data_IF_238021431557
#
_entry.id   IF_238021431557
#
_cell.length_a   1.000
_cell.length_b   1.000
_cell.length_c   1.000
_cell.angle_alpha   90.00
_cell.angle_beta   90.00
_cell.angle_gamma   90.00
#
_symmetry.space_group_name_H-M   'P 1'
#
loop_
_entity.id
_entity.type
_entity.pdbx_description
1 polymer ?
#
# COMPACT_ATOMS: atom_id res chain seq x y z
N UNK A 1 -14.11 -9.21 -23.25
CA UNK A 1 -13.52 -9.24 -22.10
C UNK A 1 -12.14 -7.41 -21.68
N UNK A 2 -11.42 -7.02 -22.91
CA UNK A 2 -10.17 -6.00 -22.59
C UNK A 2 -11.52 -4.72 -22.38
N UNK A 3 -13.09 -4.62 -22.76
CA UNK A 3 -13.23 -3.26 -22.22
C UNK A 3 -13.55 -2.71 -20.79
N UNK A 4 -13.89 -3.95 -19.75
CA UNK A 4 -14.46 -3.80 -18.38
C UNK A 4 -12.94 -3.65 -17.89
N UNK A 5 -12.34 -3.89 -17.84
CA UNK A 5 -10.99 -4.22 -17.62
C UNK A 5 -10.67 -2.47 -16.75
N UNK A 6 -10.67 -1.92 -18.44
CA UNK A 6 -10.27 -0.43 -18.44
C UNK A 6 -11.43 0.90 -17.84
N UNK A 7 -12.94 0.53 -17.80
CA UNK A 7 -14.08 1.11 -17.37
C UNK A 7 -14.01 1.02 -15.83
N UNK A 8 -13.12 -0.17 -15.36
CA UNK A 8 -13.05 -0.64 -14.20
C UNK A 8 -11.97 0.52 -13.55
N UNK A 9 -10.97 0.71 -14.09
CA UNK A 9 -9.82 1.48 -14.24
C UNK A 9 -10.31 2.47 -13.62
N UNK A 10 -10.83 3.03 -14.75
CA UNK A 10 -11.25 4.54 -14.59
C UNK A 10 -12.12 4.97 -13.72
N UNK A 11 -12.73 3.77 -13.46
CA UNK A 11 -13.59 4.00 -11.98
C UNK A 11 -12.76 3.76 -10.20
N UNK A 12 -11.30 3.69 -10.37
CA UNK A 12 -11.04 3.43 -9.34
C UNK A 12 -9.99 4.93 -9.05
N UNK A 13 -9.76 5.77 -10.12
CA UNK A 13 -8.41 6.58 -10.26
C UNK A 13 -7.41 6.54 -10.62
N UNK A 14 -6.55 7.12 -11.32
CA UNK A 14 -4.97 6.67 -11.62
C UNK A 14 -4.11 6.42 -10.89
N UNK A 15 -4.30 7.56 -9.68
CA UNK A 15 -3.68 7.69 -8.52
C UNK A 15 -3.54 7.10 -7.31
N UNK A 16 -4.96 5.75 -7.06
CA UNK A 16 -5.24 4.94 -6.67
C UNK A 16 -4.36 3.83 -6.69
N UNK A 17 -4.63 3.36 -8.23
CA UNK A 17 -3.94 2.26 -8.83
C UNK A 17 -2.51 2.42 -8.89
N UNK A 18 -2.07 3.42 -8.60
CA UNK A 18 -0.31 3.77 -8.48
C UNK A 18 -0.43 3.66 -7.31
N UNK A 19 -0.95 4.15 -5.83
CA UNK A 19 -0.68 3.48 -4.80
C UNK A 19 -0.59 2.21 -4.48
N UNK A 20 -1.91 1.12 -5.05
CA UNK A 20 -1.69 -0.25 -4.86
C UNK A 20 -0.65 -1.02 -5.49
N UNK A 21 -0.11 -0.40 -6.98
CA UNK A 21 1.18 -0.70 -7.25
C UNK A 21 2.58 -0.48 -6.19
N UNK A 22 2.55 1.01 -6.07
CA UNK A 22 3.73 1.34 -5.15
C UNK A 22 3.93 -0.09 -4.07
N UNK A 23 2.64 0.21 -3.44
CA UNK A 23 2.63 -1.07 -2.48
C UNK A 23 3.05 -2.65 -3.17
N UNK A 24 2.49 -2.76 -3.96
CA UNK A 24 2.93 -4.61 -4.49
C UNK A 24 4.61 -4.16 -4.30
N UNK A 25 5.06 -3.18 -5.27
CA UNK A 25 6.39 -3.01 -5.25
C UNK A 25 7.37 -2.95 -3.99
N UNK A 26 6.87 -2.19 -3.44
CA UNK A 26 7.17 -2.20 -1.64
C UNK A 26 7.87 -4.20 -0.74
N UNK A 27 6.59 -3.94 -1.36
CA UNK A 27 6.50 -5.69 -0.48
C UNK A 27 7.11 -6.65 -0.86
N UNK A 28 7.24 -6.36 -2.29
CA UNK A 28 8.31 -7.67 -3.16
C UNK A 28 9.38 -7.22 -3.06
N UNK A 29 10.18 -6.09 -2.67
CA UNK A 29 11.41 -5.41 -2.24
C UNK A 29 11.74 -5.71 -0.69
N UNK A 30 10.86 -6.25 0.16
CA UNK A 30 11.31 -6.31 1.76
C UNK A 30 12.54 -7.93 1.65
N UNK A 31 13.62 -6.92 2.51
CA UNK A 31 14.52 -7.83 2.27
C UNK A 31 14.64 -8.97 3.22
N UNK A 32 15.18 -10.24 3.66
CA UNK A 32 15.00 -11.40 3.90
C UNK A 32 15.58 -10.33 6.10
N UNK A 33 14.75 -11.06 6.88
CA UNK A 33 14.96 -10.54 8.40
C UNK A 33 16.37 -11.40 8.23
N UNK A 34 17.54 -10.16 9.22
CA UNK A 34 18.49 -10.39 9.73
C UNK A 34 20.01 -10.31 8.38
N UNK A 35 19.18 -9.25 7.70
CA UNK A 35 20.00 -8.59 5.68
C UNK A 35 20.69 -7.41 6.61
N UNK A 36 22.48 -7.86 6.35
CA UNK A 36 23.24 -6.88 6.62
C UNK A 36 22.34 -5.30 6.31
N UNK A 37 22.65 -4.11 6.74
CA UNK A 37 22.44 -2.92 6.08
C UNK A 37 23.63 -2.86 5.23
N UNK A 38 23.46 -2.05 4.18
CA UNK A 38 24.56 -1.83 3.55
C UNK A 38 24.11 -0.24 2.62
N UNK A 39 25.21 0.20 2.94
CA UNK A 39 24.55 1.79 2.55
C UNK A 39 25.35 2.55 1.07
N UNK A 40 25.44 1.52 0.12
CA UNK A 40 26.36 2.20 -0.88
C UNK A 40 25.52 0.92 -1.84
N UNK A 41 25.49 1.76 -3.19
CA UNK A 41 25.01 0.60 -4.10
C UNK A 41 23.65 0.40 -4.50
N UNK A 42 22.95 -0.17 -5.32
CA UNK A 42 21.99 -0.36 -5.47
C UNK A 42 20.99 -1.33 -4.66
N UNK A 43 21.70 -2.05 -3.69
CA UNK A 43 21.14 -3.08 -2.27
C UNK A 43 20.72 -2.00 -1.56
N UNK A 44 20.85 -0.53 -1.33
CA UNK A 44 20.12 0.59 -0.23
C UNK A 44 18.92 0.60 -0.54
N UNK A 45 18.29 -0.37 -1.97
CA UNK A 45 16.93 0.27 -2.49
C UNK A 45 15.93 -0.75 -1.59
N UNK A 46 16.73 -2.22 -1.41
CA UNK A 46 15.70 -3.18 -0.84
C UNK A 46 16.23 -3.30 0.47
N UNK A 47 17.51 -2.77 1.42
CA UNK A 47 17.84 -3.10 2.33
C UNK A 47 17.27 -1.94 3.11
N UNK A 48 17.72 -0.37 2.83
CA UNK A 48 17.16 0.53 3.49
C UNK A 48 15.62 1.50 3.19
N UNK A 49 15.28 1.84 1.64
CA UNK A 49 14.41 2.84 1.31
C UNK A 49 13.26 1.56 1.34
N UNK A 50 13.13 0.49 0.88
CA UNK A 50 11.84 -0.04 1.28
C UNK A 50 11.07 -0.31 2.38
N UNK A 51 12.15 -0.79 3.16
CA UNK A 51 11.83 -0.19 5.08
C UNK A 51 11.48 0.70 5.36
N UNK A 52 11.80 2.25 4.92
CA UNK A 52 11.36 3.08 5.31
C UNK A 52 10.26 3.73 4.29
N UNK A 53 10.30 3.06 3.22
CA UNK A 53 8.68 3.29 2.36
C UNK A 53 7.49 2.82 2.71
N UNK A 54 7.55 1.69 3.40
CA UNK A 54 6.62 0.36 4.29
C UNK A 54 6.00 1.57 5.41
N UNK A 55 5.74 1.84 6.37
CA UNK A 55 5.29 2.65 7.10
C UNK A 55 5.02 4.15 6.24
N UNK A 56 5.18 4.52 5.03
CA UNK A 56 4.85 5.87 4.34
C UNK A 56 3.46 5.51 3.68
N UNK A 57 4.07 4.61 2.92
CA UNK A 57 2.92 3.71 1.41
C UNK A 57 1.42 3.37 2.83
N UNK A 58 1.70 2.76 4.09
CA UNK A 58 0.36 2.44 5.25
C UNK A 58 -0.16 3.27 5.35
N UNK A 59 1.10 4.32 5.61
CA UNK A 59 -0.07 5.50 6.23
C UNK A 59 -1.04 6.48 5.01
N UNK A 60 -1.03 6.06 3.62
CA UNK A 60 -1.19 6.52 2.73
C UNK A 60 -2.38 5.66 2.14
N UNK A 61 -2.52 4.37 2.26
CA UNK A 61 -3.65 3.45 2.34
C UNK A 61 -5.10 4.12 3.41
N UNK A 62 -4.41 4.40 4.48
CA UNK A 62 -5.04 4.76 5.18
C UNK A 62 -5.91 6.25 4.74
N UNK A 63 -4.77 7.14 4.44
CA UNK A 63 -5.57 8.77 4.22
C UNK A 63 -5.98 8.48 2.72
N UNK A 64 -6.03 7.91 1.77
CA UNK A 64 -6.87 7.36 1.14
C UNK A 64 -8.38 6.58 1.28
N UNK A 65 -8.28 5.36 2.15
CA UNK A 65 -9.42 5.42 2.95
C UNK A 65 -10.36 6.49 3.51
N UNK A 66 -9.66 7.42 4.36
CA UNK A 66 -10.58 8.48 4.61
C UNK A 66 -11.17 9.35 3.62
N UNK A 67 -9.86 9.52 2.56
CA UNK A 67 -10.28 10.35 1.86
C UNK A 67 -11.88 9.77 1.08
N UNK A 68 -11.72 8.52 0.59
CA UNK A 68 -12.79 7.90 0.47
C UNK A 68 -14.05 8.20 0.97
N UNK A 69 -13.88 8.03 2.30
CA UNK A 69 -15.29 8.26 3.46
C UNK A 69 -15.55 9.65 3.40
N UNK A 70 -14.45 10.65 2.89
CA UNK A 70 -15.02 11.73 3.06
C UNK A 70 -15.99 11.83 1.25
N UNK A 71 -15.15 12.06 0.68
CA UNK A 71 -16.29 11.65 -0.87
C UNK A 71 -17.29 10.86 -0.91
N UNK A 72 -17.10 10.01 -0.27
CA UNK A 72 -18.51 9.11 -0.47
C UNK A 72 -19.75 9.88 0.50
N UNK A 73 -19.76 10.98 1.46
CA UNK A 73 -20.42 11.61 2.19
C UNK A 73 -21.58 12.08 1.49
N UNK A 74 -21.06 12.74 0.42
CA UNK A 74 -21.85 13.83 -0.31
C UNK A 74 -22.60 13.18 -1.64
N UNK A 75 -22.51 12.14 -2.31
CA UNK A 75 -22.64 11.32 -2.82
C UNK A 75 -24.15 10.46 -2.93
N UNK A 76 -24.33 10.37 -4.27
CA UNK A 76 -26.06 9.53 -4.19
C UNK A 76 -25.85 8.19 -4.22
N UNK A 77 -26.80 7.33 -3.28
CA UNK A 77 -26.30 6.55 -3.02
C UNK A 77 -25.94 5.22 -4.01
N UNK A 78 -26.44 4.90 -5.23
CA UNK A 78 -25.99 4.61 -6.38
C UNK A 78 -24.59 4.55 -6.56
N UNK A 79 -23.84 5.31 -5.83
CA UNK A 79 -21.96 5.45 -6.33
C UNK A 79 -21.55 5.43 -4.53
N UNK A 80 -22.08 5.29 -3.30
CA UNK A 80 -21.71 5.17 -2.02
C UNK A 80 -21.05 3.51 -2.09
N UNK A 81 -21.64 2.35 -2.53
CA UNK A 81 -21.24 1.28 -2.58
C UNK A 81 -19.69 1.29 -3.18
N UNK A 82 -19.07 1.62 -4.42
CA UNK A 82 -17.85 1.93 -4.82
C UNK A 82 -17.20 2.63 -3.99
N UNK A 83 -17.41 3.31 -3.51
CA UNK A 83 -16.46 3.99 -2.50
C UNK A 83 -16.37 3.64 -1.27
N UNK A 84 -17.05 2.37 -0.82
CA UNK A 84 -16.80 1.54 0.24
C UNK A 84 -15.85 0.56 -0.14
N UNK A 85 -16.13 -0.43 -1.16
CA UNK A 85 -15.05 -1.18 -1.75
C UNK A 85 -13.40 -0.55 -1.59
N UNK A 86 -13.36 0.87 -2.43
CA UNK A 86 -12.67 0.93 -2.28
C UNK A 86 -11.55 1.20 -0.85
N UNK A 87 -12.67 1.49 0.50
CA UNK A 87 -11.96 1.86 1.56
C UNK A 87 -11.64 0.14 2.04
N UNK A 88 -12.64 -1.05 1.87
CA UNK A 88 -11.74 -2.20 2.39
C UNK A 88 -10.87 -2.65 1.76
N UNK A 89 -10.40 -2.69 0.27
CA UNK A 89 -9.17 -2.42 -0.09
C UNK A 89 -8.60 -2.00 0.19
N UNK A 90 -8.17 -0.67 0.65
CA UNK A 90 -6.80 -0.05 1.10
C UNK A 90 -7.04 -0.39 2.42
N UNK A 91 -7.66 -0.77 3.20
CA UNK A 91 -7.63 -1.03 4.88
C UNK A 91 -7.60 -2.49 4.63
N UNK A 92 -8.09 -3.57 3.85
CA UNK A 92 -7.60 -4.57 3.49
C UNK A 92 -6.05 -4.87 3.17
N UNK A 93 -5.48 -3.68 2.45
CA UNK A 93 -4.03 -3.91 1.51
C UNK A 93 -2.85 -3.31 2.70
N UNK A 94 -3.50 -2.71 3.75
CA UNK A 94 -2.40 -2.07 4.64
C UNK A 94 -2.60 -2.69 6.37
N UNK A 95 -3.43 -4.14 6.23
CA UNK A 95 -3.49 -5.35 7.30
C UNK A 95 -2.34 -5.92 6.76
N UNK A 96 -2.53 -6.52 5.60
CA UNK A 96 -1.55 -7.61 4.51
C UNK A 96 -0.53 -7.17 4.94
N UNK A 97 0.11 -5.94 4.37
CA UNK A 97 1.15 -5.10 4.15
C UNK A 97 1.91 -5.14 5.35
N UNK A 98 0.99 -4.64 7.23
CA UNK A 98 1.70 -4.34 7.85
C UNK A 98 1.76 -5.94 8.69
N UNK A 99 1.49 -7.12 8.50
CA UNK A 99 1.39 -8.43 9.19
C UNK A 99 2.71 -9.06 7.91
N UNK A 100 3.06 -8.55 6.52
CA UNK A 100 3.82 -8.92 5.97
C UNK A 100 5.20 -8.41 6.75
N UNK A 101 5.37 -7.15 6.46
CA UNK A 101 6.36 -6.21 6.88
C UNK A 101 6.96 -6.65 8.59
N UNK A 102 6.21 -6.95 9.04
CA UNK A 102 6.60 -7.60 10.48
C UNK A 102 7.25 -8.39 11.03
N UNK A 103 7.64 -9.39 10.13
CA UNK A 103 8.68 -10.48 10.63
C UNK A 103 10.29 -9.12 11.01
N UNK A 104 10.49 -8.84 9.36
CA UNK A 104 11.60 -8.21 9.44
C UNK A 104 11.39 -6.55 10.33
N UNK A 105 10.78 -6.18 10.53
CA UNK A 105 10.84 -4.77 11.90
C UNK A 105 10.86 -5.63 13.10
N UNK A 106 10.53 -6.99 13.31
CA UNK A 106 10.86 -7.41 14.56
C UNK A 106 12.27 -7.74 14.71
N UNK A 107 13.05 -8.36 13.75
CA UNK A 107 14.21 -8.98 13.64
C UNK A 107 15.35 -7.54 13.82
N UNK A 108 15.13 -6.50 13.19
CA UNK A 108 15.48 -5.03 13.54
C UNK A 108 15.46 -4.37 14.56
N UNK A 109 14.20 -4.43 15.45
CA UNK A 109 14.04 -4.21 16.62
C UNK A 109 15.06 -5.08 17.63
N UNK A 110 14.82 -6.29 17.91
CA UNK A 110 15.44 -7.04 18.27
C UNK A 110 17.34 -6.85 18.59
N UNK A 111 17.55 -6.18 17.29
CA UNK A 111 19.11 -5.63 17.12
C UNK A 111 19.58 -4.80 18.17
N UNK A 112 18.81 -4.11 18.25
CA UNK A 112 19.03 -2.66 19.55
C UNK A 112 18.70 -2.91 20.71
#
# INVERSE_FOLDING_TARGET
>A
MTNEVTHTLRAFGPLRFALILLVIVDMLLRPEPGTRLVYEGWEIVSGLLAPVMSPILFMLLLLDSIMAMVYRSDKPVEVKARYLIIVMVNIGLAIVMMLWWLPFFKEISAAY
#
